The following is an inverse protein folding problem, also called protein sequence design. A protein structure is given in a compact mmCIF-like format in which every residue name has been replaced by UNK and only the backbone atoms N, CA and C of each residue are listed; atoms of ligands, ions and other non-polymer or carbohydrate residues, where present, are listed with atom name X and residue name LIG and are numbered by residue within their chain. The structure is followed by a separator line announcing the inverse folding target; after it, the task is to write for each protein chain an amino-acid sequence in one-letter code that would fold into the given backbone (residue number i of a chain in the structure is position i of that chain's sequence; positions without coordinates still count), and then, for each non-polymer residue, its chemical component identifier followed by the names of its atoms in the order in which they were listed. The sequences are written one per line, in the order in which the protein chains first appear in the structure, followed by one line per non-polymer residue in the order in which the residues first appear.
data_IF_891917016772
#
_entry.id   IF_891917016772
#
_cell.length_a   1.000
_cell.length_b   1.000
_cell.length_c   1.000
_cell.angle_alpha   90.00
_cell.angle_beta   90.00
_cell.angle_gamma   90.00
#
_symmetry.space_group_name_H-M   'P 1'
#
loop_
_entity.id
_entity.type
_entity.pdbx_description
1 polymer ?
#
# COMPACT_ATOMS: atom_id res chain seq x y z
N UNK A 1 19.42 13.21 -1.22
CA UNK A 1 17.91 12.96 -2.58
C UNK A 1 18.79 12.68 -4.08
N UNK A 2 18.27 11.84 -4.42
CA UNK A 2 18.56 11.73 -5.85
C UNK A 2 17.85 12.42 -6.60
N UNK A 3 18.29 12.52 -7.70
CA UNK A 3 17.17 13.24 -9.16
C UNK A 3 16.12 12.02 -9.28
N UNK A 4 16.00 10.49 -9.44
CA UNK A 4 14.66 9.79 -9.37
C UNK A 4 13.81 10.07 -7.76
N UNK A 5 14.26 9.77 -6.94
CA UNK A 5 13.85 9.98 -5.53
C UNK A 5 12.82 11.29 -5.59
N UNK A 6 13.55 12.51 -6.41
CA UNK A 6 13.11 13.57 -6.42
C UNK A 6 12.01 13.56 -7.18
N UNK A 7 12.23 12.58 -8.71
CA UNK A 7 10.90 12.42 -9.46
C UNK A 7 10.01 11.99 -8.70
N UNK A 8 10.33 10.85 -8.14
CA UNK A 8 9.09 10.08 -7.33
C UNK A 8 8.18 11.19 -6.56
N UNK A 9 8.72 11.72 -5.74
CA UNK A 9 8.28 12.56 -4.49
C UNK A 9 6.96 13.71 -5.36
N UNK A 10 7.88 14.20 -6.37
CA UNK A 10 6.98 15.49 -7.59
C UNK A 10 5.56 14.66 -7.87
N UNK A 11 5.91 13.63 -8.37
CA UNK A 11 5.06 12.54 -9.24
C UNK A 11 3.70 12.68 -8.45
N UNK A 12 4.11 11.66 -7.08
CA UNK A 12 3.48 11.43 -5.62
C UNK A 12 2.47 12.88 -4.84
N UNK A 13 3.16 13.87 -5.33
CA UNK A 13 3.04 15.48 -5.06
C UNK A 13 1.68 15.72 -5.49
N UNK A 14 1.93 15.76 -7.30
CA UNK A 14 1.13 16.48 -7.70
C UNK A 14 -0.10 15.04 -8.55
N UNK A 15 -0.07 14.07 -7.71
CA UNK A 15 -1.21 12.98 -8.01
C UNK A 15 -1.35 12.22 -6.68
N UNK A 16 -2.18 12.87 -6.15
CA UNK A 16 -1.88 11.85 -4.52
C UNK A 16 -3.35 10.82 -4.82
N UNK A 17 -2.37 9.40 -3.81
CA UNK A 17 -3.13 8.02 -4.17
C UNK A 17 -4.62 8.43 -4.66
N UNK A 18 -5.34 7.15 -4.82
CA UNK A 18 -7.24 7.52 -5.01
C UNK A 18 -7.63 8.41 -4.93
N UNK A 19 -7.43 9.87 -5.33
CA UNK A 19 -8.07 11.09 -5.26
C UNK A 19 -8.87 11.01 -6.12
N UNK A 20 -9.01 10.17 -7.47
CA UNK A 20 -9.57 10.15 -8.50
C UNK A 20 -11.37 9.28 -7.93
N UNK A 21 -10.86 8.33 -6.79
CA UNK A 21 -11.91 7.30 -6.35
C UNK A 21 -12.87 8.29 -5.62
N UNK A 22 -13.18 9.35 -5.08
CA UNK A 22 -14.27 10.43 -4.85
C UNK A 22 -14.74 11.22 -6.47
N UNK A 23 -16.05 11.69 -5.87
CA UNK A 23 -16.53 12.45 -7.25
C UNK A 23 -17.18 13.73 -6.01
N UNK A 24 -16.95 13.57 -4.93
CA UNK A 24 -17.84 14.98 -4.12
C UNK A 24 -16.91 15.70 -3.90
N UNK A 25 -17.01 17.00 -3.15
CA UNK A 25 -16.00 17.99 -3.35
C UNK A 25 -14.78 17.64 -2.58
N UNK A 26 -13.71 17.51 -3.04
CA UNK A 26 -12.28 16.94 -2.52
C UNK A 26 -12.06 17.43 -1.22
N UNK A 27 -11.54 16.79 0.03
CA UNK A 27 -11.60 16.77 1.18
C UNK A 27 -12.91 16.96 2.48
N UNK A 28 -14.00 16.53 1.62
CA UNK A 28 -14.88 16.85 2.38
C UNK A 28 -15.14 15.29 3.29
N UNK A 29 -16.10 14.94 3.96
CA UNK A 29 -16.64 13.71 4.34
C UNK A 29 -16.97 12.99 3.60
N UNK A 30 -17.78 13.27 2.77
CA UNK A 30 -18.59 12.53 1.49
C UNK A 30 -17.35 12.23 0.56
N UNK A 31 -16.74 12.24 0.59
CA UNK A 31 -15.26 12.35 -0.43
C UNK A 31 -14.80 11.36 0.07
N UNK A 32 -14.02 11.48 1.41
CA UNK A 32 -13.43 10.09 1.93
C UNK A 32 -13.95 8.96 2.08
N UNK A 33 -15.72 9.42 2.18
CA UNK A 33 -16.81 8.10 2.39
C UNK A 33 -16.25 7.51 0.93
N UNK A 34 -16.39 8.04 -0.13
CA UNK A 34 -16.53 7.25 -1.28
C UNK A 34 -14.94 6.87 -1.60
N UNK A 35 -14.42 7.54 -1.14
CA UNK A 35 -12.71 6.93 -1.71
C UNK A 35 -12.62 5.69 -0.45
N UNK A 36 -12.98 5.56 0.67
CA UNK A 36 -12.72 4.47 1.14
C UNK A 36 -13.93 3.09 1.01
N UNK A 37 -14.80 3.38 0.47
CA UNK A 37 -15.77 2.40 -0.33
C UNK A 37 -15.40 1.67 -1.43
N UNK A 38 -14.99 2.93 -2.68
CA UNK A 38 -14.23 2.50 -3.86
C UNK A 38 -13.32 1.47 -3.74
N UNK A 39 -12.07 1.90 -2.73
CA UNK A 39 -10.79 1.07 -2.94
C UNK A 39 -11.42 -0.09 -1.84
N UNK A 40 -11.95 -0.36 -0.95
CA UNK A 40 -12.45 -1.61 -0.50
C UNK A 40 -13.58 -2.52 -1.30
N UNK A 41 -14.01 -2.00 -2.25
CA UNK A 41 -14.64 -2.73 -2.96
C UNK A 41 -14.06 -3.17 -4.03
N UNK A 42 -12.82 -2.46 -4.71
CA UNK A 42 -11.94 -2.76 -5.86
C UNK A 42 -10.90 -3.73 -5.26
N UNK A 43 -10.27 -3.68 -3.66
CA UNK A 43 -9.41 -4.46 -3.27
C UNK A 43 -9.84 -5.09 -1.90
N UNK A 44 -11.31 -5.92 -1.49
CA UNK A 44 -11.88 -6.44 -0.43
C UNK A 44 -10.59 -7.19 0.21
N UNK A 45 -9.43 -7.84 -0.14
CA UNK A 45 -8.76 -8.04 0.61
C UNK A 45 -7.86 -7.40 1.36
N UNK A 46 -7.89 -6.13 0.76
CA UNK A 46 -7.64 -5.08 1.78
C UNK A 46 -8.35 -4.53 3.39
N UNK A 47 -9.19 -5.37 3.89
CA UNK A 47 -10.13 -5.28 4.94
C UNK A 47 -9.31 -6.53 5.18
N UNK A 48 -8.60 -8.12 5.02
CA UNK A 48 -7.97 -8.84 5.88
C UNK A 48 -7.19 -8.92 6.07
N UNK A 49 -5.84 -8.00 5.22
CA UNK A 49 -4.62 -8.28 5.17
C UNK A 49 -4.26 -7.38 6.33
N UNK A 50 -4.90 -6.11 6.86
CA UNK A 50 -4.05 -5.21 7.83
C UNK A 50 -4.54 -6.07 9.17
N UNK A 51 -5.77 -6.48 8.87
CA UNK A 51 -5.95 -6.79 10.41
C UNK A 51 -6.04 -6.11 11.43
N UNK A 52 -7.03 -5.00 10.77
CA UNK A 52 -7.08 -3.43 11.89
C UNK A 52 -7.20 -3.51 13.19
N UNK A 53 -8.39 -4.44 13.68
CA UNK A 53 -9.10 -4.82 15.23
C UNK A 53 -8.00 -5.47 16.12
N UNK A 54 -7.24 -6.07 15.40
CA UNK A 54 -5.51 -6.80 16.21
C UNK A 54 -4.52 -5.37 16.99
N UNK A 55 -4.92 -4.65 16.41
CA UNK A 55 -3.99 -3.73 16.73
C UNK A 55 -4.20 -2.35 17.86
N UNK A 56 -5.01 -2.87 18.37
CA UNK A 56 -6.03 -1.73 19.58
C UNK A 56 -5.18 -1.84 20.57
N UNK A 57 -4.46 -0.71 21.33
CA UNK A 57 -3.84 0.29 21.55
C UNK A 57 -2.23 -0.47 21.85
N UNK A 58 -2.00 -0.67 20.57
CA UNK A 58 -0.61 -1.18 19.90
C UNK A 58 -0.34 -0.02 19.03
N UNK A 59 1.38 -0.05 18.82
CA UNK A 59 1.61 1.72 18.29
C UNK A 59 1.83 1.17 16.72
N UNK A 60 1.07 1.58 15.74
CA UNK A 60 1.16 1.15 14.41
C UNK A 60 1.96 2.31 13.62
N UNK A 61 2.89 2.23 12.69
CA UNK A 61 3.34 2.93 11.70
C UNK A 61 2.79 2.62 10.21
N UNK A 62 2.07 3.72 9.55
CA UNK A 62 2.01 3.46 8.25
C UNK A 62 2.82 4.10 7.60
N UNK A 63 3.95 3.20 6.43
CA UNK A 63 4.70 3.82 5.81
C UNK A 63 4.05 4.44 4.39
N UNK A 64 3.83 5.70 3.64
CA UNK A 64 2.72 5.71 2.66
C UNK A 64 1.76 6.12 2.84
N UNK A 65 1.55 6.81 3.95
CA UNK A 65 -0.13 6.93 4.63
C UNK A 65 -1.17 7.69 3.48
N UNK A 66 -0.36 8.00 2.56
CA UNK A 66 -1.32 8.53 1.34
C UNK A 66 -2.08 9.32 1.89
N UNK A 67 -3.64 9.84 1.64
CA UNK A 67 -4.67 10.63 1.68
C UNK A 67 -5.72 9.80 3.28
N UNK A 68 -4.94 8.93 3.89
CA UNK A 68 -5.17 8.38 4.90
C UNK A 68 -6.24 7.40 5.00
N UNK A 69 -6.25 6.40 4.11
CA UNK A 69 -7.48 5.64 3.98
C UNK A 69 -7.24 4.13 4.81
N UNK A 70 -6.57 3.87 5.08
CA UNK A 70 -6.20 2.46 6.00
C UNK A 70 -5.60 3.12 7.14
N UNK A 71 -5.45 4.43 7.74
CA UNK A 71 -5.34 4.92 8.57
C UNK A 71 -6.44 5.32 9.25
N UNK A 72 -6.80 5.61 8.78
CA UNK A 72 -8.50 5.76 9.39
C UNK A 72 -9.28 4.35 10.05
N UNK A 73 -8.72 3.59 9.48
CA UNK A 73 -9.37 2.42 9.81
C UNK A 73 -8.27 1.63 10.88
N UNK A 74 -7.07 1.59 11.16
CA UNK A 74 -6.30 1.71 12.08
C UNK A 74 -6.66 2.47 13.70
N UNK A 75 -6.93 4.03 13.29
CA UNK A 75 -7.71 4.74 14.57
C UNK A 75 -9.03 4.36 14.76
N UNK A 76 -9.73 4.02 13.91
CA UNK A 76 -11.58 3.73 14.78
C UNK A 76 -10.73 2.34 15.49
N UNK A 77 -10.09 1.68 14.93
CA UNK A 77 -9.94 0.35 16.08
C UNK A 77 -8.96 0.42 17.00
N UNK A 78 -8.48 1.93 17.22
CA UNK A 78 -7.99 1.86 18.63
C UNK A 78 -6.43 2.02 18.76
N UNK A 79 -6.01 1.97 17.67
CA UNK A 79 -4.69 1.77 17.77
C UNK A 79 -3.95 3.06 17.81
N UNK A 80 -2.61 3.37 18.54
CA UNK A 80 -0.93 4.46 18.74
C UNK A 80 -0.95 4.58 17.54
N UNK A 81 -1.66 5.41 16.34
CA UNK A 81 -1.42 5.66 15.22
C UNK A 81 -0.51 6.40 14.38
N UNK A 82 0.60 6.32 13.82
CA UNK A 82 1.35 7.12 13.17
C UNK A 82 1.71 6.97 11.59
N UNK A 83 1.66 7.73 10.86
CA UNK A 83 1.95 7.70 9.27
C UNK A 83 3.06 8.87 8.89
N UNK A 84 3.61 7.83 7.75
CA UNK A 84 4.45 8.96 7.26
C UNK A 84 4.47 9.12 5.74
N UNK A 85 4.72 10.00 5.21
CA UNK A 85 4.56 10.36 3.27
C UNK A 85 5.70 11.29 3.03
N UNK A 86 6.03 11.16 1.95
CA UNK A 86 6.68 12.11 1.29
C UNK A 86 5.56 13.39 0.81
N UNK A 87 4.52 12.99 0.49
CA UNK A 87 3.76 14.08 -0.24
C UNK A 87 3.17 15.08 0.61
N UNK A 88 3.54 16.44 0.88
CA UNK A 88 2.97 17.17 2.08
C UNK A 88 1.29 17.36 1.32
N UNK A 89 0.86 17.00 0.42
CA UNK A 89 -0.66 16.98 -0.07
C UNK A 89 -1.07 15.85 0.71
N UNK A 90 -0.66 14.72 0.12
CA UNK A 90 -1.22 13.65 0.86
C UNK A 90 -1.34 13.61 2.60
N UNK A 91 -0.68 14.33 3.11
CA UNK A 91 -0.54 14.51 4.64
C UNK A 91 -1.65 15.30 4.80
N UNK A 92 -1.40 16.67 4.12
CA UNK A 92 -2.49 17.45 4.42
C UNK A 92 -3.82 16.95 4.89
N UNK A 93 -4.53 16.02 3.59
CA UNK A 93 -5.43 15.72 3.58
C UNK A 93 -6.05 14.16 4.61
N UNK A 94 -4.57 13.73 4.96
CA UNK A 94 -4.94 12.44 6.15
C UNK A 94 -4.91 13.28 7.16
N UNK A 95 -4.58 14.56 7.24
CA UNK A 95 -4.92 15.62 8.88
C UNK A 95 -6.03 15.90 8.62
N UNK A 96 -6.83 16.29 7.29
CA UNK A 96 -8.01 16.71 7.50
C UNK A 96 -8.90 15.63 7.34
N UNK A 97 -8.68 14.12 7.44
CA UNK A 97 -9.73 13.51 7.56
C UNK A 97 -9.50 13.08 8.71
N UNK A 98 -8.64 12.91 9.59
CA UNK A 98 -8.74 12.46 10.82
C UNK A 98 -9.29 13.72 12.07
N UNK A 99 -9.62 14.79 11.38
CA UNK A 99 -10.31 16.10 12.75
C UNK A 99 -11.45 15.79 11.62
N UNK A 100 -12.20 15.57 10.46
CA UNK A 100 -13.63 15.48 9.97
C UNK A 100 -14.21 13.76 10.75
N UNK A 101 -13.38 13.04 11.08
CA UNK A 101 -13.57 12.06 11.87
C UNK A 101 -13.52 11.64 13.10
N UNK A 102 -13.34 12.85 13.78
CA UNK A 102 -12.99 13.00 14.97
C UNK A 102 -11.95 11.77 15.31
N UNK A 103 -10.40 11.53 14.99
CA UNK A 103 -9.62 10.34 14.97
C UNK A 103 -8.68 11.48 15.90
N UNK A 104 -7.77 10.31 16.43
CA UNK A 104 -6.87 10.63 16.89
C UNK A 104 -5.10 9.92 15.91
N UNK A 105 -4.23 10.78 15.32
CA UNK A 105 -3.03 10.35 14.77
C UNK A 105 -2.24 10.91 14.90
N UNK A 106 -0.78 10.32 14.44
CA UNK A 106 0.52 11.26 13.85
C UNK A 106 0.60 11.47 12.84
N UNK A 107 0.80 12.59 11.81
CA UNK A 107 1.64 12.39 10.73
C UNK A 107 2.75 13.22 10.18
N UNK A 108 3.40 12.45 9.93
CA UNK A 108 5.11 13.07 9.51
C UNK A 108 5.52 13.29 7.77
N UNK A 109 5.73 14.35 7.55
CA UNK A 109 6.71 14.18 6.34
C UNK A 109 8.17 13.79 6.48
N UNK A 110 8.61 12.23 5.84
CA UNK A 110 9.38 11.45 6.64
C UNK A 110 10.11 10.67 5.37
N UNK A 111 10.64 10.81 5.05
CA UNK A 111 11.32 10.08 3.61
C UNK A 111 11.54 8.72 4.57
N UNK A 112 11.11 7.54 4.20
CA UNK A 112 10.93 6.04 4.73
C UNK A 112 13.14 5.43 4.64
N UNK A 113 13.63 6.11 3.75
CA UNK A 113 15.06 6.16 3.45
C UNK A 113 15.95 6.68 4.60
N UNK A 114 15.28 7.77 5.55
CA UNK A 114 15.84 8.13 6.73
C UNK A 114 16.01 7.91 7.76
N UNK A 115 16.97 6.92 8.11
CA UNK A 115 17.30 5.85 9.23
C UNK A 115 16.94 6.99 10.50
N UNK A 116 17.64 7.98 10.71
CA UNK A 116 17.97 8.66 12.09
C UNK A 116 16.12 9.52 12.02
N UNK A 117 15.48 9.97 11.07
CA UNK A 117 13.88 10.49 11.55
C UNK A 117 12.93 9.10 12.06
N UNK A 118 13.21 8.32 11.17
CA UNK A 118 12.38 7.12 11.52
C UNK A 118 12.49 6.64 12.53
N UNK A 119 13.85 6.73 13.03
CA UNK A 119 14.60 6.08 14.91
C UNK A 119 13.50 7.22 15.65
N UNK A 120 13.82 8.48 15.17
CA UNK A 120 13.07 9.33 16.51
C UNK A 120 11.26 9.34 16.80
N UNK A 121 10.79 8.42 16.08
CA UNK A 121 9.52 7.87 15.89
C UNK A 121 8.94 7.05 17.07
N UNK A 122 10.40 6.65 17.38
CA UNK A 122 10.46 5.02 18.86
C UNK A 122 9.62 3.92 18.01
N UNK A 123 9.64 3.33 18.76
CA UNK A 123 9.38 1.72 18.17
C UNK A 123 7.51 1.74 17.85
N UNK A 124 7.38 0.53 17.18
CA UNK A 124 6.34 -0.29 16.38
C UNK A 124 6.39 -1.33 16.98
N UNK A 125 4.94 -2.10 17.29
CA UNK A 125 4.04 -3.48 17.14
C UNK A 125 4.00 -3.68 15.90
N UNK A 126 3.67 -3.30 15.03
CA UNK A 126 3.40 -3.09 13.09
C UNK A 126 3.94 -1.82 12.68
N UNK A 127 4.76 -2.17 11.67
CA UNK A 127 4.88 -1.66 10.55
C UNK A 127 4.19 -1.83 9.35
N UNK A 128 3.22 -1.02 8.73
CA UNK A 128 2.18 -1.69 7.69
C UNK A 128 2.70 -0.52 6.48
N UNK A 129 2.71 -1.14 5.02
CA UNK A 129 3.31 -0.50 4.08
C UNK A 129 2.20 -0.76 3.04
N UNK A 130 1.44 -0.41 2.34
CA UNK A 130 0.79 -0.91 1.26
C UNK A 130 0.73 0.05 -0.09
N UNK A 131 1.04 -0.62 -0.74
CA UNK A 131 1.32 -0.37 -2.48
C UNK A 131 2.50 0.47 -2.53
N UNK A 132 3.57 1.11 -1.81
CA UNK A 132 4.59 1.80 -1.35
C UNK A 132 6.17 1.47 -1.93
N UNK A 133 6.61 0.83 -1.03
CA UNK A 133 8.13 0.49 -1.01
C UNK A 133 8.60 0.02 -1.75
N UNK A 134 7.83 -0.43 -2.74
CA UNK A 134 8.26 -0.85 -4.16
C UNK A 134 8.56 0.46 -5.39
N UNK A 135 8.36 1.60 -5.16
CA UNK A 135 8.42 2.64 -5.88
C UNK A 135 9.15 3.14 -5.40
N UNK A 136 10.44 2.73 -4.70
CA UNK A 136 11.93 3.23 -4.39
C UNK A 136 12.87 2.42 -4.32
N UNK A 137 14.10 2.67 -5.41
CA UNK A 137 14.75 1.88 -5.83
C UNK A 137 15.85 1.30 -4.60
N UNK A 138 16.08 1.74 -3.62
CA UNK A 138 16.65 0.91 -2.16
C UNK A 138 15.83 -0.14 -1.36
N UNK A 139 15.03 -0.83 -1.71
CA UNK A 139 14.60 -1.21 -0.63
C UNK A 139 15.02 -1.85 0.10
N UNK A 140 15.84 -2.51 0.27
CA UNK A 140 17.04 -2.93 1.27
C UNK A 140 17.16 -1.97 2.50
N UNK A 141 17.72 -0.70 2.17
CA UNK A 141 17.41 0.00 3.07
C UNK A 141 16.16 0.67 3.85
N UNK A 142 15.02 0.34 2.96
CA UNK A 142 13.90 0.50 3.75
C UNK A 142 13.69 -0.57 4.80
N UNK A 143 13.86 -1.86 3.76
CA UNK A 143 13.68 -3.05 5.39
C UNK A 143 14.93 -3.16 6.67
N UNK A 144 15.92 -2.17 6.36
CA UNK A 144 16.54 -2.01 7.33
C UNK A 144 16.00 -1.25 8.01
N UNK A 145 15.70 -0.01 7.83
CA UNK A 145 14.81 0.52 8.66
C UNK A 145 13.90 0.24 9.53
N UNK A 146 12.54 -0.42 8.46
CA UNK A 146 11.83 -1.15 9.06
C UNK A 146 11.80 -2.31 10.34
N UNK A 147 13.05 -3.04 9.83
CA UNK A 147 13.50 -3.52 11.02
C UNK A 147 14.20 -2.92 12.38
N UNK A 148 15.04 -1.57 12.44
CA UNK A 148 15.20 -0.82 13.34
C UNK A 148 14.52 -0.56 14.37
N UNK A 149 12.92 0.32 13.74
CA UNK A 149 12.05 0.83 14.66
C UNK A 149 11.13 -0.11 14.88
N UNK A 150 10.82 -1.66 14.54
CA UNK A 150 10.42 -2.91 14.96
C UNK A 150 10.52 -2.85 16.57
N UNK A 151 9.20 -3.21 17.41
CA UNK A 151 9.97 -4.04 18.41
C UNK A 151 9.93 -5.46 18.38
N UNK A 152 10.83 -6.02 19.26
CA UNK A 152 11.21 -7.73 18.29
C UNK A 152 9.61 -8.29 18.78
N UNK A 153 9.61 -8.84 17.98
CA UNK A 153 8.56 -10.01 17.59
C UNK A 153 7.73 -9.29 16.59
N UNK A 154 7.93 -8.03 16.23
CA UNK A 154 6.94 -7.13 15.62
C UNK A 154 6.82 -7.46 14.47
N UNK A 155 5.61 -7.08 14.01
CA UNK A 155 4.84 -7.60 12.13
C UNK A 155 5.37 -6.49 11.62
N UNK A 156 6.20 -6.73 10.19
CA UNK A 156 6.11 -5.88 8.73
C UNK A 156 4.93 -6.37 8.35
N UNK A 157 4.16 -5.56 7.76
CA UNK A 157 3.08 -6.22 6.58
C UNK A 157 3.25 -5.30 5.73
N UNK A 158 3.39 -5.88 4.20
CA UNK A 158 3.68 -4.75 3.32
C UNK A 158 3.13 -6.07 1.90
N UNK A 159 2.36 -4.95 0.99
CA UNK A 159 2.25 -5.40 -0.32
C UNK A 159 2.97 -4.75 -1.62
N UNK A 160 3.64 -5.19 -2.39
CA UNK A 160 4.12 -5.33 -3.51
C UNK A 160 3.46 -6.01 -4.68
N UNK A 161 4.26 -4.92 -5.35
CA UNK A 161 3.74 -6.33 -6.91
C UNK A 161 4.65 -7.41 -7.65
N UNK A 162 3.80 -8.69 -7.77
CA UNK A 162 3.96 -9.81 -7.86
C UNK A 162 4.59 -9.88 -9.44
N UNK A 163 5.87 -10.43 -10.02
CA UNK A 163 6.22 -11.08 -11.17
C UNK A 163 5.62 -12.07 -11.63
N UNK A 164 4.94 -13.01 -10.74
CA UNK A 164 4.49 -13.75 -11.09
C UNK A 164 2.70 -13.58 -11.30
N UNK A 165 2.63 -12.92 -12.24
CA UNK A 165 0.79 -12.07 -12.02
C UNK A 165 0.40 -11.94 -13.11
N UNK A 166 -0.80 -12.36 -13.69
CA UNK A 166 -1.30 -11.83 -14.85
C UNK A 166 -0.93 -10.30 -15.36
N UNK A 167 -1.28 -9.74 -14.47
CA UNK A 167 -0.64 -7.81 -15.01
C UNK A 167 0.62 -7.83 -15.50
N UNK A 168 1.71 -8.33 -14.66
CA UNK A 168 2.88 -8.74 -14.77
C UNK A 168 3.16 -9.02 -16.29
N UNK A 169 2.30 -10.68 -16.53
CA UNK A 169 2.96 -10.51 -17.78
C UNK A 169 2.46 -9.94 -19.06
N UNK A 170 1.18 -8.98 -18.77
CA UNK A 170 0.47 -7.89 -19.74
C UNK A 170 1.71 -6.83 -19.90
N UNK A 171 1.99 -6.17 -18.92
CA UNK A 171 3.59 -5.45 -18.98
C UNK A 171 4.94 -5.74 -19.86
N UNK A 172 4.63 -7.04 -19.12
CA UNK A 172 5.92 -7.37 -20.12
C UNK A 172 5.79 -7.44 -21.79
N UNK A 173 4.28 -7.46 -21.84
CA UNK A 173 3.88 -7.55 -23.41
C UNK A 173 3.99 -6.52 -24.28
N UNK A 174 4.12 -5.27 -23.34
CA UNK A 174 3.41 -3.97 -23.62
C UNK A 174 2.40 -3.79 -23.41
N UNK A 175 1.36 -4.49 -23.03
CA UNK A 175 -0.39 -4.37 -23.07
C UNK A 175 -0.84 -3.43 -22.31
N UNK A 176 0.01 -3.37 -21.12
CA UNK A 176 -0.63 -3.30 -19.62
C UNK A 176 0.79 -2.17 -19.18
N UNK A 177 0.50 -0.90 -17.69
CA UNK A 177 1.39 -0.46 -17.33
C UNK A 177 1.52 -0.70 -15.99
N UNK A 178 2.69 -0.35 -14.42
CA UNK A 178 2.16 -0.53 -13.89
C UNK A 178 1.59 0.22 -12.89
N UNK A 179 0.87 1.37 -13.10
CA UNK A 179 -0.02 2.38 -12.39
C UNK A 179 -1.14 2.63 -13.46
N UNK A 180 -2.17 2.86 -12.98
CA UNK A 180 -3.07 3.53 -13.98
C UNK A 180 -3.22 4.65 -14.08
N UNK A 181 -2.12 5.25 -13.37
CA UNK A 181 -2.17 6.97 -13.29
C UNK A 181 -0.51 6.59 -14.45
N UNK A 182 -0.53 6.90 -15.59
CA UNK A 182 0.54 7.18 -16.47
C UNK A 182 1.89 7.98 -15.73
N UNK A 183 2.86 7.24 -16.41
CA UNK A 183 4.23 8.17 -16.11
C UNK A 183 4.91 8.32 -14.64
N UNK A 184 4.20 6.83 -13.70
CA UNK A 184 5.25 6.66 -13.20
C UNK A 184 6.55 6.47 -12.98
N UNK A 185 7.65 7.19 -12.51
CA UNK A 185 8.95 7.19 -12.38
C UNK A 185 9.88 5.87 -12.07
N UNK A 186 9.44 4.90 -11.42
CA UNK A 186 9.82 4.08 -10.89
C UNK A 186 8.89 2.86 -10.02
N UNK A 187 8.42 1.63 -10.59
CA UNK A 187 7.89 0.73 -10.04
C UNK A 187 8.77 -0.43 -9.98
N UNK A 188 8.37 -1.77 -8.80
CA UNK A 188 9.53 -2.66 -9.18
C UNK A 188 8.76 -4.14 -8.62
N UNK A 189 8.24 -5.13 -9.51
CA UNK A 189 7.96 -6.22 -8.87
C UNK A 189 8.61 -7.26 -8.65
N UNK A 190 8.06 -8.14 -7.46
CA UNK A 190 9.04 -8.63 -6.99
C UNK A 190 8.25 -10.46 -7.14
N UNK A 191 9.61 -11.68 -7.39
CA UNK A 191 8.62 -13.07 -6.80
C UNK A 191 8.93 -13.26 -5.30
N UNK A 192 8.26 -14.12 -4.70
CA UNK A 192 8.21 -14.83 -3.47
C UNK A 192 10.00 -15.06 -3.12
N UNK A 193 10.74 -15.79 -3.99
CA UNK A 193 12.44 -15.63 -3.99
C UNK A 193 13.01 -14.41 -3.11
N UNK A 194 12.67 -13.62 -4.31
CA UNK A 194 13.30 -12.72 -4.22
C UNK A 194 12.67 -11.46 -2.97
N UNK A 195 11.79 -11.68 -2.28
CA UNK A 195 10.67 -11.23 -0.91
C UNK A 195 11.60 -11.91 0.05
N UNK A 196 12.16 -13.36 0.03
CA UNK A 196 12.32 -13.78 0.61
C UNK A 196 14.20 -13.87 1.31
N UNK A 197 14.38 -13.45 -0.12
CA UNK A 197 15.93 -12.74 0.19
C UNK A 197 16.42 -11.52 0.47
N UNK A 198 15.39 -10.34 0.43
CA UNK A 198 15.35 -9.30 0.89
C UNK A 198 14.89 -9.16 2.55
N UNK A 199 14.57 -9.59 2.58
CA UNK A 199 14.06 -10.30 4.55
C UNK A 199 14.83 -10.96 5.32
N UNK A 200 15.69 -11.95 4.11
CA UNK A 200 16.84 -12.68 5.08
C UNK A 200 16.52 -12.98 6.39
N UNK A 201 17.89 -12.83 6.91
CA UNK A 201 17.70 -13.13 8.33
C UNK A 201 17.45 -12.40 9.68
N UNK A 202 16.72 -11.23 8.75
CA UNK A 202 15.91 -10.21 9.88
C UNK A 202 14.74 -10.53 10.09
N UNK A 203 14.05 -11.34 9.44
CA UNK A 203 12.48 -11.87 9.70
C UNK A 203 12.21 -13.16 9.31
N UNK A 204 11.48 -13.50 9.63
CA UNK A 204 10.33 -14.65 9.77
C UNK A 204 9.11 -14.43 8.83
N UNK A 205 9.15 -15.00 7.87
CA UNK A 205 7.64 -15.13 6.85
C UNK A 205 6.76 -15.68 7.43
N UNK A 206 5.59 -15.11 8.06
CA UNK A 206 4.37 -16.30 8.68
C UNK A 206 3.70 -16.53 7.57
N UNK A 207 3.29 -15.46 6.33
CA UNK A 207 2.40 -15.55 5.53
C UNK A 207 2.78 -14.93 4.05
N UNK A 208 3.16 -15.43 3.08
CA UNK A 208 2.82 -15.39 1.78
C UNK A 208 1.99 -14.89 0.97
N UNK A 209 1.02 -14.35 0.32
CA UNK A 209 -0.15 -14.85 -0.69
C UNK A 209 -0.18 -13.92 -1.83
N UNK A 210 -1.02 -14.31 -2.81
CA UNK A 210 -1.25 -13.15 -4.03
C UNK A 210 -2.84 -12.80 -3.57
N UNK A 211 -3.16 -11.51 -4.31
CA UNK A 211 -4.68 -11.05 -4.28
C UNK A 211 -4.48 -10.10 -5.55
N UNK A 212 -6.03 -10.18 -5.93
CA UNK A 212 -6.26 -9.25 -6.76
C UNK A 212 -5.81 -9.35 -8.53
N UNK A 213 -6.50 -10.20 -8.68
CA UNK A 213 -5.74 -10.07 -10.54
C UNK A 213 -6.84 -9.23 -11.27
N UNK A 214 -5.76 -8.80 -12.12
CA UNK A 214 -6.33 -7.68 -13.19
C UNK A 214 -6.61 -7.94 -14.29
N UNK A 215 -7.85 -8.48 -14.13
CA UNK A 215 -8.70 -8.91 -15.45
C UNK A 215 -9.53 -7.85 -15.83
N UNK A 216 -9.09 -6.97 -15.87
CA UNK A 216 -9.91 -5.47 -16.03
C UNK A 216 -9.86 -5.30 -18.20
N UNK A 217 -10.67 -4.71 -18.23
CA UNK A 217 -10.81 -4.06 -19.55
C UNK A 217 -9.73 -3.39 -19.75
N UNK A 218 -8.80 -2.93 -20.35
CA UNK A 218 -7.42 -2.55 -20.35
C UNK A 218 -7.66 -0.77 -20.45
N UNK A 219 -8.32 -0.44 -21.85
CA UNK A 219 -8.63 0.80 -21.69
C UNK A 219 -9.44 1.49 -21.10
N UNK A 220 -10.26 0.79 -20.41
CA UNK A 220 -11.10 1.46 -19.14
C UNK A 220 -10.61 1.53 -18.16
N UNK A 221 -9.43 0.68 -17.64
CA UNK A 221 -8.91 0.72 -16.45
C UNK A 221 -7.67 1.81 -16.94
N UNK A 222 -7.36 2.54 -18.40
CA UNK A 222 -6.15 3.23 -17.94
C UNK A 222 -7.18 5.00 -18.14
N UNK A 223 -8.50 4.65 -17.84
CA UNK A 223 -9.41 5.61 -17.56
C UNK A 223 -9.97 5.82 -16.31
N UNK A 224 -9.11 4.89 -15.19
CA UNK A 224 -10.00 4.60 -14.34
C UNK A 224 -10.95 4.14 -14.11
N UNK A 225 -11.61 3.35 -14.81
CA UNK A 225 -13.30 1.93 -14.73
C UNK A 225 -12.60 0.91 -15.08
N UNK A 226 -13.16 -0.04 -13.91
CA UNK A 226 -12.51 -1.30 -13.13
C UNK A 226 -13.48 -2.22 -13.52
N UNK A 227 -13.58 -1.95 -14.76
CA UNK A 227 -14.70 -2.85 -15.22
C UNK A 227 -13.93 -4.43 -15.80
N UNK A 228 -14.47 -5.49 -15.19
CA UNK A 228 -13.71 -6.89 -15.29
C UNK A 228 -14.10 -7.24 -16.98
N UNK A 229 -13.05 -8.21 -17.39
CA UNK A 229 -13.44 -8.72 -18.62
C UNK A 229 -14.83 -10.03 -18.36
N UNK A 230 -15.65 -9.88 -19.07
CA UNK A 230 -16.90 -10.42 -18.89
C UNK A 230 -16.35 -12.00 -18.80
N UNK A 231 -15.90 -12.18 -19.30
CA UNK A 231 -15.23 -14.07 -19.29
C UNK A 231 -14.69 -14.35 -18.07
N UNK A 232 -13.98 -12.95 -17.33
CA UNK A 232 -13.22 -13.46 -15.64
C UNK A 232 -14.89 -13.07 -15.06
N UNK A 233 -15.73 -12.42 -15.33
CA UNK A 233 -16.71 -12.03 -13.77
C UNK A 233 -17.83 -13.63 -14.22
N UNK A 234 -17.66 -13.90 -15.30
CA UNK A 234 -18.63 -15.07 -15.64
C UNK A 234 -17.84 -16.21 -15.12
N UNK A 235 -16.77 -16.06 -14.44
CA UNK A 235 -16.35 -16.98 -13.80
C UNK A 235 -16.70 -17.83 -12.42
N UNK A 236 -16.92 -19.30 -11.85
CA UNK A 236 -16.88 -19.04 -10.39
C UNK A 236 -16.24 -18.68 -9.79
N UNK A 237 -16.85 -18.15 -8.43
CA UNK A 237 -16.19 -17.21 -7.08
C UNK A 237 -15.06 -17.87 -6.79
N UNK A 238 -15.17 -19.47 -6.59
CA UNK A 238 -13.98 -20.20 -6.26
C UNK A 238 -12.70 -20.33 -7.30
N UNK A 239 -13.25 -20.40 -8.81
CA UNK A 239 -11.88 -20.52 -9.47
C UNK A 239 -11.40 -18.80 -9.24
N UNK A 240 -12.20 -17.60 -9.45
CA UNK A 240 -11.83 -16.60 -9.37
C UNK A 240 -10.72 -16.76 -8.15
N UNK A 241 -10.96 -17.25 -6.79
CA UNK A 241 -10.36 -16.96 -6.06
C UNK A 241 -8.84 -17.76 -6.07
N UNK A 242 -8.85 -19.03 -6.82
CA UNK A 242 -8.16 -19.51 -6.97
C UNK A 242 -6.58 -18.60 -7.83
N UNK A 243 -7.62 -18.22 -9.03
CA UNK A 243 -6.61 -17.86 -10.68
C UNK A 243 -6.19 -16.65 -9.73
N UNK A 244 -6.69 -15.78 -7.98
CA UNK A 244 -6.05 -14.54 -7.32
C UNK A 244 -4.89 -15.16 -6.70
N UNK A 245 -5.23 -16.05 -6.03
CA UNK A 245 -3.67 -16.61 -5.48
C UNK A 245 -2.60 -17.09 -6.14
N UNK A 246 -2.75 -17.00 -7.49
CA UNK A 246 -1.58 -17.41 -7.73
C UNK A 246 -1.41 -16.55 -9.19
N UNK A 247 -2.32 -16.01 -10.07
CA UNK A 247 -1.86 -14.29 -10.89
C UNK A 247 -1.90 -13.21 -10.04
N UNK A 248 -2.76 -13.37 -8.97
CA UNK A 248 -3.27 -11.88 -8.28
C UNK A 248 -1.21 -10.92 -8.35
N UNK A 249 -2.04 -9.36 -9.00
CA UNK A 249 -0.95 -8.75 -8.42
C UNK A 249 -0.15 -8.15 -7.12
N UNK A 250 -0.92 -7.91 -6.42
CA UNK A 250 -0.43 -7.85 -4.99
C UNK A 250 0.11 -9.03 -4.53
N UNK A 251 0.92 -8.51 -4.21
CA UNK A 251 1.84 -10.01 -3.86
C UNK A 251 1.84 -9.36 -1.81
N UNK A 252 1.10 -9.79 -0.91
CA UNK A 252 0.86 -9.50 0.54
C UNK A 252 1.49 -10.36 1.19
N UNK A 253 2.72 -9.69 2.08
CA UNK A 253 3.74 -10.11 2.72
C UNK A 253 3.58 -10.04 4.42
N UNK A 254 3.13 -10.90 5.42
CA UNK A 254 3.26 -10.71 6.62
C UNK A 254 4.23 -11.67 6.86
N UNK A 255 5.65 -10.31 7.81
CA UNK A 255 6.79 -11.37 8.28
C UNK A 255 7.35 -10.66 9.69
N UNK A 256 7.68 -11.62 10.64
CA UNK A 256 8.02 -11.01 12.23
C UNK A 256 8.91 -10.65 12.16
N UNK A 257 9.87 -9.88 13.13
CA UNK A 257 10.92 -9.26 13.44
C UNK A 257 11.58 -10.56 14.42
N UNK A 258 13.11 -11.19 14.01
CA UNK A 258 13.50 -12.16 15.03
C UNK A 258 13.95 -11.70 15.99
#
# INVERSE_FOLDING_TARGET
MSKLEQDIKDYWNNQPCNIKHGTSEVGSKEFFNEVTAKRFKAEPHNLDFPQFHLWRGLRVLEIGCGIGTDAEQFAKNGAHYVGIDLSDESLTMAKQRFELFDLEGEFYNIDMTDTESLQRLGTFDLVYSYGVIHHFPNIEKIINNVHSVLNKGGLFKFMVYAKNSWKYAMIRKGLDQFEAQSNCPYAEAYTNEEIDQLLGKKFTIERLRQAHCFMYNIEKYKENEFELEPWFEAMPEAMREAVQEYLGWHLLVKARKI
#
